data_IF_429883512510
#
_entry.id   IF_429883512510
#
_cell.length_a   1.000
_cell.length_b   1.000
_cell.length_c   1.000
_cell.angle_alpha   90.00
_cell.angle_beta   90.00
_cell.angle_gamma   90.00
#
_symmetry.space_group_name_H-M   'P 1'
#
loop_
_entity.id
_entity.type
_entity.pdbx_description
1 polymer ?
#
# COMPACT_ATOMS: atom_id res chain seq x y z
N UNK A 1 -4.72 61.76 49.45
CA UNK A 1 -5.12 61.68 48.06
C UNK A 1 -4.12 60.04 47.62
N UNK A 2 -4.30 59.05 47.67
CA UNK A 2 -4.00 57.80 47.46
C UNK A 2 -3.98 57.51 45.95
N UNK A 3 -3.26 57.62 45.08
CA UNK A 3 -3.28 56.86 43.37
C UNK A 3 -3.29 54.96 43.63
N UNK A 4 -4.31 54.99 42.87
CA UNK A 4 -4.31 53.68 43.06
C UNK A 4 -3.47 53.10 41.96
N UNK A 5 -2.02 52.00 41.61
CA UNK A 5 -1.82 51.81 40.34
C UNK A 5 -2.53 50.31 40.05
N UNK A 6 -2.98 50.63 39.00
CA UNK A 6 -3.64 48.91 38.10
C UNK A 6 -2.57 48.44 37.78
N UNK A 7 -2.17 46.73 38.11
CA UNK A 7 -1.42 46.48 37.63
C UNK A 7 -2.13 45.79 36.75
N UNK A 8 -1.89 45.75 35.49
CA UNK A 8 -2.66 44.78 34.23
C UNK A 8 -1.52 43.64 34.03
N UNK A 9 -2.01 42.63 34.64
CA UNK A 9 -0.93 41.35 34.58
C UNK A 9 -1.97 40.75 33.04
N UNK A 10 -0.75 40.87 32.47
CA UNK A 10 -1.04 40.64 30.78
C UNK A 10 -1.26 38.38 30.90
N UNK A 11 -2.07 38.02 30.70
CA UNK A 11 -1.66 36.38 30.87
C UNK A 11 -1.75 35.85 29.56
N UNK A 12 -0.16 36.07 29.01
CA UNK A 12 0.19 35.25 27.49
C UNK A 12 -0.05 34.09 27.74
N UNK A 13 -0.90 33.22 27.42
CA UNK A 13 -1.41 31.92 27.76
C UNK A 13 -0.32 31.21 26.29
N UNK A 14 0.85 30.88 26.46
CA UNK A 14 1.47 29.98 25.61
C UNK A 14 0.58 28.83 25.05
N UNK A 15 -0.08 28.83 24.48
CA UNK A 15 -0.72 27.89 23.35
C UNK A 15 0.62 27.22 22.80
N UNK A 16 1.41 26.25 23.31
CA UNK A 16 1.97 25.46 22.94
C UNK A 16 1.08 24.16 21.97
N UNK A 17 0.95 24.52 20.17
CA UNK A 17 0.50 23.92 19.25
C UNK A 17 1.85 22.54 19.08
N UNK A 18 0.88 21.43 20.12
CA UNK A 18 1.54 19.95 19.37
C UNK A 18 1.44 19.95 18.18
N UNK A 19 1.97 20.31 17.16
CA UNK A 19 1.93 19.69 16.03
C UNK A 19 2.26 17.67 16.34
N UNK A 20 1.35 17.55 16.33
CA UNK A 20 1.29 15.92 16.07
C UNK A 20 2.02 15.81 14.79
N UNK A 21 2.99 15.41 14.45
CA UNK A 21 3.71 14.86 13.56
C UNK A 21 3.22 13.70 12.68
N UNK A 22 1.99 14.06 11.82
CA UNK A 22 1.91 13.15 10.92
C UNK A 22 3.02 12.29 10.35
N UNK A 23 3.41 10.96 10.74
CA UNK A 23 4.32 11.09 9.96
C UNK A 23 4.51 10.60 8.25
N UNK A 24 4.49 11.23 7.60
CA UNK A 24 4.18 11.26 6.06
C UNK A 24 5.72 10.65 5.65
N UNK A 25 5.56 9.91 5.05
CA UNK A 25 6.68 9.27 4.25
C UNK A 25 7.43 10.35 3.51
N UNK A 26 8.39 9.66 2.70
CA UNK A 26 9.15 10.72 1.97
C UNK A 26 8.47 11.03 0.70
N UNK A 27 8.85 12.07 0.12
CA UNK A 27 8.92 12.55 -1.45
C UNK A 27 9.75 11.82 -2.19
N UNK A 28 10.32 11.62 -1.84
CA UNK A 28 11.67 10.88 -2.69
C UNK A 28 11.54 9.36 -3.24
N UNK A 29 11.20 9.03 -3.80
CA UNK A 29 10.72 7.57 -4.14
C UNK A 29 11.36 6.33 -3.69
N UNK A 30 12.64 6.89 -3.79
CA UNK A 30 13.50 5.56 -2.94
C UNK A 30 13.61 5.89 -1.72
N UNK A 31 13.89 6.78 -1.06
CA UNK A 31 13.49 7.06 0.25
C UNK A 31 12.20 6.60 0.61
N UNK A 32 10.99 6.59 0.62
CA UNK A 32 9.52 6.40 0.66
C UNK A 32 9.61 4.49 0.53
N UNK A 33 10.29 4.26 -0.41
CA UNK A 33 10.46 2.51 -0.47
C UNK A 33 11.22 2.05 1.09
N UNK A 34 12.33 2.77 1.17
CA UNK A 34 13.09 2.27 1.89
C UNK A 34 12.28 2.22 3.51
N UNK A 35 11.71 3.44 3.50
CA UNK A 35 11.33 3.61 4.98
C UNK A 35 9.69 2.69 5.08
N UNK A 36 8.95 2.49 3.98
CA UNK A 36 8.08 1.20 4.15
C UNK A 36 8.54 0.03 4.17
N UNK A 37 9.71 0.09 3.78
CA UNK A 37 10.78 -1.68 4.15
C UNK A 37 11.17 -1.51 5.49
N UNK A 38 11.34 -0.80 5.92
CA UNK A 38 12.26 -1.04 7.64
C UNK A 38 10.93 -0.71 8.31
N UNK A 39 9.52 0.11 8.34
CA UNK A 39 8.30 -0.21 8.87
C UNK A 39 7.77 -1.26 8.92
N UNK A 40 7.76 -2.44 7.83
CA UNK A 40 7.34 -3.34 7.19
C UNK A 40 7.97 -4.45 8.02
N UNK A 41 9.47 -4.41 8.18
CA UNK A 41 10.38 -5.65 8.98
C UNK A 41 10.45 -5.16 10.61
N UNK A 42 9.80 -4.12 10.97
CA UNK A 42 9.67 -3.90 12.27
C UNK A 42 8.81 -4.41 13.07
N UNK A 43 7.62 -4.77 12.09
CA UNK A 43 6.11 -5.15 12.46
C UNK A 43 6.63 -6.54 12.45
N UNK A 44 7.30 -6.97 11.58
CA UNK A 44 7.46 -8.87 11.00
C UNK A 44 8.21 -9.03 12.07
N UNK A 45 9.54 -8.54 12.64
CA UNK A 45 10.75 -8.78 13.90
C UNK A 45 9.55 -9.10 15.02
N UNK A 46 8.75 -8.15 15.04
CA UNK A 46 7.93 -8.60 16.41
C UNK A 46 7.56 -9.73 17.02
N UNK A 47 7.77 -10.27 17.90
CA UNK A 47 7.17 -11.79 18.54
C UNK A 47 5.02 -11.55 18.48
N UNK A 48 4.31 -10.34 17.88
CA UNK A 48 3.00 -10.51 18.12
C UNK A 48 2.80 -11.51 17.15
N UNK A 49 1.30 -11.43 17.58
CA UNK A 49 0.70 -12.60 16.47
C UNK A 49 0.49 -12.19 15.01
N UNK A 50 0.25 -13.28 14.39
CA UNK A 50 0.06 -13.20 12.77
C UNK A 50 -1.18 -12.17 12.89
N UNK A 51 -2.14 -11.96 13.10
CA UNK A 51 -3.38 -11.37 13.36
C UNK A 51 -3.30 -9.93 13.41
N UNK A 52 -1.90 -9.79 14.49
CA UNK A 52 -1.68 -8.05 14.55
C UNK A 52 -0.56 -7.40 13.87
N UNK A 53 0.41 -8.66 13.32
CA UNK A 53 0.56 -8.62 12.19
C UNK A 53 0.37 -8.34 11.00
N UNK A 54 -0.77 -9.06 10.80
CA UNK A 54 -1.54 -8.66 9.73
C UNK A 54 -2.30 -7.51 9.50
N UNK A 55 -2.69 -7.11 10.84
CA UNK A 55 -3.76 -5.74 10.89
C UNK A 55 -2.73 -4.73 10.77
N UNK A 56 -1.48 -4.59 10.96
CA UNK A 56 -0.43 -3.56 10.83
C UNK A 56 0.02 -3.05 10.00
N UNK A 57 0.45 -4.25 8.34
CA UNK A 57 0.62 -4.31 7.85
C UNK A 57 -0.25 -3.93 6.89
N UNK A 58 -1.77 -4.64 6.92
CA UNK A 58 -2.71 -3.55 6.53
C UNK A 58 -2.87 -2.22 6.24
N UNK A 59 -2.59 -1.40 7.64
CA UNK A 59 -2.59 -0.20 8.11
C UNK A 59 -1.68 0.69 6.92
N UNK A 60 -0.22 0.31 7.16
CA UNK A 60 1.11 0.54 5.58
C UNK A 60 0.39 0.62 4.52
N UNK A 61 -0.49 -0.63 3.63
CA UNK A 61 -0.62 -0.97 2.62
C UNK A 61 -1.67 0.30 2.26
N UNK A 62 -3.02 0.48 3.18
CA UNK A 62 -3.84 1.32 3.03
C UNK A 62 -3.00 2.97 2.73
N UNK A 63 -2.11 3.12 3.80
CA UNK A 63 -1.19 4.37 3.26
C UNK A 63 -0.64 4.98 2.05
N UNK A 64 0.12 3.44 1.37
CA UNK A 64 1.20 3.31 0.65
C UNK A 64 0.89 3.30 -0.76
N UNK A 65 -0.51 2.57 -1.08
CA UNK A 65 -0.73 1.81 -1.86
C UNK A 65 -2.40 2.48 -3.01
N UNK A 66 -2.04 2.71 -4.38
CA UNK A 66 -3.15 3.25 -4.70
C UNK A 66 -3.93 1.81 -5.05
N UNK A 67 -4.75 1.09 -3.99
CA UNK A 67 -5.76 0.01 -4.06
C UNK A 67 -6.67 0.00 -4.66
N UNK A 68 -6.84 1.05 -4.91
CA UNK A 68 -8.39 1.37 -5.89
C UNK A 68 -7.99 1.55 -7.21
N UNK A 69 -6.62 2.13 -7.76
CA UNK A 69 -5.92 2.13 -8.98
C UNK A 69 -5.94 1.02 -9.65
N UNK A 70 -4.95 0.26 -8.83
CA UNK A 70 -4.84 -1.53 -9.04
C UNK A 70 -5.85 -1.93 -9.02
N UNK A 71 -7.06 -2.22 -8.54
CA UNK A 71 -8.60 -3.03 -8.49
C UNK A 71 -8.97 -2.88 -9.94
N UNK A 72 -9.07 -0.97 -10.25
CA UNK A 72 -9.84 -0.95 -11.49
C UNK A 72 -8.67 -1.15 -12.88
N UNK A 73 -7.54 -1.12 -12.45
CA UNK A 73 -6.67 -2.03 -13.84
C UNK A 73 -6.81 -3.52 -13.87
N UNK A 74 -7.17 -4.02 -12.77
CA UNK A 74 -7.15 -5.62 -12.71
C UNK A 74 -8.59 -6.12 -13.57
N UNK A 75 -9.37 -5.24 -13.62
CA UNK A 75 -10.85 -5.33 -14.05
C UNK A 75 -10.61 -5.45 -15.61
N UNK A 76 -9.56 -4.34 -16.22
CA UNK A 76 -9.66 -4.49 -17.78
C UNK A 76 -10.49 -3.54 -18.82
N UNK A 77 -10.94 -4.53 -19.89
CA UNK A 77 -12.03 -3.71 -20.67
C UNK A 77 -13.24 -3.88 -19.72
N UNK A 78 -13.53 -4.85 -18.78
CA UNK A 78 -14.80 -4.87 -18.37
C UNK A 78 -15.53 -3.92 -17.19
N UNK A 79 -14.24 -3.17 -16.98
CA UNK A 79 -14.50 -1.76 -15.83
C UNK A 79 -15.64 -0.99 -16.61
N UNK A 80 -15.50 -0.93 -18.12
CA UNK A 80 -16.12 0.12 -18.96
C UNK A 80 -17.87 -0.63 -18.85
N UNK A 81 -17.69 -1.42 -18.59
CA UNK A 81 -19.10 -2.47 -18.88
C UNK A 81 -20.40 -2.26 -17.62
N UNK A 82 -19.28 -1.68 -15.88
CA UNK A 82 -19.49 -1.77 -15.36
C UNK A 82 -20.32 -0.38 -14.77
N UNK A 83 -21.50 -0.29 -14.14
CA UNK A 83 -22.27 0.95 -13.06
C UNK A 83 -21.65 1.50 -12.51
N UNK A 84 -22.10 2.97 -11.61
CA UNK A 84 -21.06 3.25 -10.44
C UNK A 84 -21.18 2.71 -9.22
N UNK A 85 -22.64 1.71 -9.03
CA UNK A 85 -22.80 0.72 -7.58
C UNK A 85 -21.82 -0.43 -8.37
N UNK A 86 -21.44 -0.87 -8.84
CA UNK A 86 -20.93 -2.28 -9.17
C UNK A 86 -19.14 -1.59 -9.26
N UNK A 87 -18.84 -0.65 -9.58
CA UNK A 87 -17.41 -0.44 -9.53
C UNK A 87 -17.05 0.26 -7.62
N UNK A 88 -18.08 0.38 -7.31
CA UNK A 88 -18.39 0.87 -5.57
C UNK A 88 -18.10 -0.26 -4.84
N UNK A 89 -19.09 -1.47 -5.48
CA UNK A 89 -18.92 -3.04 -4.71
C UNK A 89 -17.47 -3.11 -5.20
N UNK A 90 -17.44 -3.56 -6.53
CA UNK A 90 -16.12 -3.73 -6.53
C UNK A 90 -14.88 -3.53 -5.52
N UNK A 91 -14.67 -1.99 -5.76
CA UNK A 91 -14.01 -1.20 -5.04
C UNK A 91 -13.27 -1.77 -3.44
N UNK A 92 -14.32 -2.07 -2.85
CA UNK A 92 -14.86 -2.91 -1.22
C UNK A 92 -13.82 -4.42 -1.40
N UNK A 93 -15.01 -5.13 -2.38
CA UNK A 93 -14.50 -6.44 -2.66
C UNK A 93 -13.04 -6.34 -2.90
N UNK A 94 -12.64 -5.66 -3.68
CA UNK A 94 -10.83 -5.83 -4.28
C UNK A 94 -9.99 -5.25 -2.92
N UNK A 95 -10.41 -4.34 -1.91
CA UNK A 95 -9.98 -4.15 -1.10
C UNK A 95 -9.21 -4.78 0.09
N UNK A 96 -10.55 -5.41 0.33
CA UNK A 96 -10.22 -6.63 1.34
C UNK A 96 -9.53 -7.98 1.11
N UNK A 97 -9.77 -8.43 -0.75
CA UNK A 97 -9.12 -9.21 -0.86
C UNK A 97 -7.88 -8.41 -0.73
N UNK A 98 -7.49 -7.75 -1.65
CA UNK A 98 -5.68 -7.36 -1.73
C UNK A 98 -4.98 -7.30 0.13
N UNK A 99 -5.71 -6.86 0.77
CA UNK A 99 -4.81 -6.35 1.99
C UNK A 99 -4.68 -7.98 2.75
N UNK A 100 -6.30 -8.67 2.18
CA UNK A 100 -5.89 -10.24 3.15
C UNK A 100 -5.13 -11.18 2.37
N UNK A 101 -4.67 -10.92 0.58
CA UNK A 101 -3.55 -11.76 0.17
C UNK A 101 -2.18 -11.44 0.30
N UNK A 102 -2.16 -9.93 0.52
CA UNK A 102 -0.89 -9.20 0.58
C UNK A 102 -0.46 -9.80 2.05
N UNK A 103 -1.16 -9.33 2.67
CA UNK A 103 -0.77 -9.42 4.28
C UNK A 103 -0.62 -10.75 4.78
N UNK A 104 -1.36 -11.96 4.64
CA UNK A 104 -1.02 -13.30 4.77
C UNK A 104 0.18 -13.70 4.34
N UNK A 105 0.71 -13.75 2.96
CA UNK A 105 1.92 -13.76 2.25
C UNK A 105 2.68 -13.00 3.33
N UNK A 106 3.12 -11.51 3.09
CA UNK A 106 4.17 -11.00 4.04
C UNK A 106 4.18 -11.90 5.73
N UNK A 107 3.33 -11.66 6.19
CA UNK A 107 3.32 -12.30 7.48
C UNK A 107 3.91 -13.68 8.37
N UNK A 108 4.34 -14.56 7.16
CA UNK A 108 5.04 -15.74 7.06
C UNK A 108 6.24 -14.92 7.21
N UNK A 109 7.04 -14.22 6.86
CA UNK A 109 8.48 -13.89 6.99
C UNK A 109 8.59 -13.18 8.38
N UNK A 110 10.17 -13.88 9.26
CA UNK A 110 9.98 -13.53 10.58
C UNK A 110 10.88 -12.57 10.60
N UNK A 111 12.27 -12.39 9.50
CA UNK A 111 13.01 -11.47 9.34
C UNK A 111 13.78 -11.45 7.71
N UNK A 112 12.70 -10.58 7.38
CA UNK A 112 13.23 -9.73 5.52
C UNK A 112 14.52 -9.05 5.70
N UNK A 113 15.33 -9.52 4.92
CA UNK A 113 16.19 -8.40 4.64
C UNK A 113 16.14 -8.15 3.22
N UNK A 114 15.45 -6.75 3.36
CA UNK A 114 15.22 -6.05 1.58
C UNK A 114 16.50 -4.68 1.70
N UNK A 115 17.16 -4.73 0.45
CA UNK A 115 18.21 -3.48 0.07
C UNK A 115 17.46 -2.96 -1.01
N UNK A 116 16.77 -1.81 -0.85
CA UNK A 116 16.51 -0.80 -1.48
C UNK A 116 18.12 0.10 -2.54
N UNK A 117 17.90 -0.19 -3.75
CA UNK A 117 19.19 -0.25 -4.45
C UNK A 117 19.12 1.13 -5.23
N UNK A 118 18.41 1.33 -6.14
CA UNK A 118 18.39 2.74 -6.81
C UNK A 118 16.63 3.31 -7.56
N UNK A 119 16.68 3.77 -7.79
CA UNK A 119 15.44 4.68 -8.72
C UNK A 119 15.50 5.28 -9.84
N UNK A 120 14.57 4.68 -10.55
CA UNK A 120 14.68 5.17 -12.11
C UNK A 120 13.28 6.01 -12.42
N UNK A 121 13.54 7.03 -13.07
CA UNK A 121 11.95 7.42 -13.45
C UNK A 121 11.99 6.78 -15.04
N UNK A 122 11.00 6.31 -14.85
CA UNK A 122 10.29 5.79 -16.45
C UNK A 122 9.68 6.21 -17.30
N UNK A 123 8.86 7.51 -16.61
CA UNK A 123 8.09 8.56 -17.30
C UNK A 123 7.52 9.62 -16.37
N UNK A 124 7.00 10.95 -16.77
CA UNK A 124 6.17 11.84 -15.86
C UNK A 124 5.43 11.40 -14.75
N UNK A 125 5.23 10.03 -14.48
CA UNK A 125 3.75 9.78 -13.59
C UNK A 125 4.56 8.44 -12.94
N UNK A 126 5.66 7.62 -13.02
CA UNK A 126 6.24 6.42 -12.91
C UNK A 126 7.61 6.62 -12.37
N UNK A 127 7.89 6.11 -10.82
CA UNK A 127 9.68 5.85 -11.06
C UNK A 127 9.39 4.17 -10.61
N UNK A 128 10.66 3.63 -11.45
CA UNK A 128 11.05 1.98 -10.71
C UNK A 128 12.44 2.17 -9.41
N UNK A 129 11.61 2.39 -8.39
CA UNK A 129 12.74 1.93 -7.10
C UNK A 129 12.55 0.22 -7.26
N UNK A 130 14.12 0.38 -7.12
CA UNK A 130 14.76 -1.38 -7.24
C UNK A 130 14.89 -1.72 -6.20
N UNK A 131 14.94 -3.13 -5.52
CA UNK A 131 15.38 -3.94 -4.17
C UNK A 131 15.71 -5.14 -4.78
N UNK A 132 16.49 -5.86 -3.68
CA UNK A 132 16.99 -6.92 -3.64
C UNK A 132 16.49 -7.85 -2.52
N UNK A 133 15.09 -8.47 -2.08
CA UNK A 133 15.36 -9.36 -0.80
C UNK A 133 16.73 -10.20 -0.68
N UNK A 134 17.61 -10.75 0.21
CA UNK A 134 18.30 -11.09 0.27
C UNK A 134 18.40 -12.40 0.50
N UNK A 135 19.05 -13.23 0.02
CA UNK A 135 19.84 -15.03 -0.17
C UNK A 135 19.50 -15.10 1.49
N UNK A 136 18.79 -16.48 1.97
CA UNK A 136 19.05 -16.79 3.09
C UNK A 136 19.36 -18.06 2.76
N UNK A 137 19.73 -19.19 4.08
CA UNK A 137 20.41 -20.06 3.59
C UNK A 137 19.26 -21.39 3.12
N UNK A 138 18.03 -20.81 3.31
CA UNK A 138 16.85 -21.68 2.37
C UNK A 138 16.55 -21.48 1.08
N UNK A 139 16.74 -19.84 0.59
CA UNK A 139 15.76 -19.19 -0.27
C UNK A 139 16.75 -18.48 -0.80
N UNK A 140 17.01 -18.47 -1.94
CA UNK A 140 17.70 -17.31 -3.19
C UNK A 140 17.39 -16.07 -2.67
N UNK A 141 18.04 -14.89 -3.06
CA UNK A 141 17.64 -13.81 -3.48
C UNK A 141 16.46 -13.60 -4.45
N UNK A 142 16.08 -12.46 -4.17
CA UNK A 142 14.88 -12.44 -4.87
C UNK A 142 14.15 -10.57 -5.20
N UNK A 143 14.94 -10.50 -6.74
CA UNK A 143 14.42 -9.44 -7.19
C UNK A 143 13.33 -8.73 -7.00
N UNK A 144 12.94 -7.21 -6.14
CA UNK A 144 11.61 -6.74 -6.34
C UNK A 144 11.56 -5.44 -6.73
N UNK A 145 11.34 -5.02 -7.68
CA UNK A 145 10.52 -3.49 -8.81
C UNK A 145 9.25 -3.14 -7.79
N UNK A 146 9.63 -1.90 -7.45
CA UNK A 146 8.19 -1.29 -6.98
C UNK A 146 7.99 -0.36 -7.73
N UNK A 147 6.76 -0.10 -8.91
CA UNK A 147 6.50 0.61 -9.39
C UNK A 147 5.67 1.88 -8.53
N UNK A 148 6.14 2.87 -8.54
CA UNK A 148 5.97 4.17 -7.68
C UNK A 148 4.95 5.07 -8.84
N UNK A 149 3.62 5.37 -8.57
CA UNK A 149 3.25 6.76 -8.40
C UNK A 149 3.65 8.19 -8.68
N UNK A 150 3.98 8.66 -9.19
CA UNK A 150 5.00 9.86 -8.71
C UNK A 150 4.25 11.27 -9.57
N UNK A 151 2.79 11.26 -9.98
CA UNK A 151 2.35 12.78 -10.49
C UNK A 151 2.33 13.32 -9.62
N UNK A 152 1.77 13.04 -8.12
CA UNK A 152 1.80 13.91 -6.89
C UNK A 152 3.33 13.69 -6.52
N UNK A 153 4.17 14.85 -6.19
CA UNK A 153 5.05 14.37 -5.56
C UNK A 153 5.41 14.47 -4.57
N UNK A 154 4.16 14.80 -3.77
CA UNK A 154 3.95 15.03 -2.65
C UNK A 154 3.19 13.75 -1.68
N UNK A 155 2.50 12.62 -2.51
CA UNK A 155 1.90 11.80 -2.30
C UNK A 155 2.57 10.74 -3.33
N UNK A 156 3.56 9.88 -3.26
CA UNK A 156 3.43 8.70 -4.22
C UNK A 156 2.71 7.57 -3.48
N UNK A 157 2.72 6.68 -4.24
CA UNK A 157 2.08 5.61 -4.44
C UNK A 157 2.37 4.52 -4.99
N UNK A 158 2.47 3.29 -4.19
CA UNK A 158 2.65 2.23 -4.83
C UNK A 158 1.50 1.46 -5.78
N UNK A 159 1.67 1.42 -6.94
CA UNK A 159 0.85 1.17 -7.98
C UNK A 159 1.21 -0.65 -8.39
N UNK A 160 2.57 -1.11 -8.44
CA UNK A 160 2.34 -2.74 -8.85
C UNK A 160 3.89 -2.82 -7.71
N UNK A 161 4.24 -4.11 -7.72
CA UNK A 161 4.92 -4.84 -7.89
C UNK A 161 5.50 -6.05 -8.32
N UNK A 162 7.10 -5.30 -9.04
CA UNK A 162 7.41 -6.79 -10.10
C UNK A 162 8.76 -7.74 -9.30
N UNK A 163 8.11 -9.08 -9.39
CA UNK A 163 8.96 -9.83 -8.42
C UNK A 163 9.66 -10.40 -9.79
N UNK A 164 10.86 -10.94 -9.61
CA UNK A 164 11.79 -11.24 -10.72
C UNK A 164 11.08 -11.09 -12.04
N UNK A 165 11.19 -10.02 -12.73
CA UNK A 165 10.24 -9.64 -13.39
C UNK A 165 8.52 -9.30 -13.99
N UNK A 166 7.84 -10.52 -13.29
CA UNK A 166 6.72 -10.77 -12.99
C UNK A 166 6.02 -9.71 -12.47
N UNK A 167 5.03 -8.51 -13.12
CA UNK A 167 4.34 -7.43 -12.67
C UNK A 167 2.76 -8.46 -12.02
N UNK A 168 3.03 -8.03 -10.61
CA UNK A 168 1.84 -8.97 -9.92
C UNK A 168 0.31 -8.53 -10.07
N UNK A 169 0.47 -6.71 -10.68
CA UNK A 169 -1.03 -6.29 -10.65
C UNK A 169 -1.15 -7.01 -12.47
N UNK A 170 -0.02 -7.05 -13.32
CA UNK A 170 -0.61 -7.55 -14.52
C UNK A 170 -1.04 -9.47 -14.36
N UNK A 171 -0.20 -9.83 -13.87
CA UNK A 171 -1.01 -11.77 -13.13
C UNK A 171 -2.48 -11.01 -12.79
N UNK A 172 -2.74 -10.66 -11.65
CA UNK A 172 -3.87 -10.52 -10.77
C UNK A 172 -4.97 -10.09 -11.89
N UNK A 173 -4.74 -9.17 -13.02
CA UNK A 173 -5.68 -8.92 -14.26
C UNK A 173 -5.79 -9.99 -14.94
N UNK A 174 -4.79 -10.78 -15.15
CA UNK A 174 -4.99 -11.88 -16.18
C UNK A 174 -6.07 -13.15 -15.60
N UNK A 175 -5.65 -13.39 -14.13
CA UNK A 175 -6.46 -14.45 -13.45
C UNK A 175 -7.50 -13.89 -13.25
N UNK A 176 -7.96 -12.21 -13.20
CA UNK A 176 -9.38 -11.94 -13.14
C UNK A 176 -10.12 -11.99 -13.98
N UNK A 177 -9.48 -11.39 -15.28
CA UNK A 177 -10.16 -11.34 -16.99
C UNK A 177 -10.73 -13.20 -16.91
N UNK A 178 -9.77 -14.42 -16.90
CA UNK A 178 -9.60 -15.30 -16.95
C UNK A 178 -11.15 -15.75 -16.21
N UNK A 179 -11.20 -15.24 -15.25
CA UNK A 179 -12.66 -15.68 -14.26
C UNK A 179 -13.52 -15.35 -14.90
N UNK A 180 -13.85 -14.19 -15.29
CA UNK A 180 -14.91 -13.11 -16.29
C UNK A 180 -15.19 -14.42 -17.80
N UNK A 181 -14.21 -14.58 -18.01
CA UNK A 181 -14.09 -15.31 -19.59
C UNK A 181 -14.74 -16.87 -19.61
N UNK A 182 -14.43 -17.26 -18.78
CA UNK A 182 -14.69 -18.55 -18.12
C UNK A 182 -15.99 -18.92 -17.95
N UNK A 183 -17.24 -17.54 -17.68
CA UNK A 183 -18.51 -17.00 -16.89
C UNK A 183 -19.31 -16.32 -17.90
N UNK A 184 -18.64 -16.78 -19.32
CA UNK A 184 -19.55 -16.02 -20.62
C UNK A 184 -19.47 -14.50 -20.43
N UNK A 185 -18.29 -13.48 -19.77
CA UNK A 185 -17.90 -12.27 -19.31
C UNK A 185 -18.93 -11.60 -18.46
N UNK A 186 -19.60 -12.75 -17.77
CA UNK A 186 -20.53 -12.64 -16.35
C UNK A 186 -19.27 -11.48 -14.64
N UNK A 187 -19.37 -10.14 -14.91
CA UNK A 187 -18.11 -9.97 -13.96
C UNK A 187 -19.10 -10.60 -12.55
N UNK A 188 -20.11 -10.84 -12.24
CA UNK A 188 -20.73 -11.08 -11.08
C UNK A 188 -20.10 -11.96 -10.18
N UNK A 189 -19.28 -13.07 -11.13
CA UNK A 189 -18.69 -14.41 -10.94
C UNK A 189 -17.43 -13.75 -10.34
N UNK A 190 -16.73 -13.05 -10.44
CA UNK A 190 -15.89 -12.28 -10.22
C UNK A 190 -15.76 -11.68 -8.62
N UNK A 191 -16.66 -11.35 -8.47
CA UNK A 191 -17.64 -10.24 -7.23
C UNK A 191 -17.74 -11.71 -6.45
N UNK A 192 -18.14 -12.72 -6.71
CA UNK A 192 -18.70 -13.79 -5.86
C UNK A 192 -17.35 -14.40 -5.69
N UNK A 193 -16.08 -14.67 -6.41
CA UNK A 193 -15.08 -15.61 -6.32
C UNK A 193 -14.14 -14.44 -5.29
N UNK A 194 -14.33 -13.48 -4.90
CA UNK A 194 -13.97 -12.31 -4.21
C UNK A 194 -14.32 -12.40 -2.66
N UNK A 195 -15.64 -12.37 -2.83
CA UNK A 195 -16.43 -12.85 -1.59
C UNK A 195 -15.90 -14.04 -0.85
N UNK A 196 -15.88 -15.56 -1.63
CA UNK A 196 -15.65 -16.69 -1.09
C UNK A 196 -14.12 -16.45 -0.36
N UNK A 197 -13.23 -15.97 -1.02
CA UNK A 197 -11.78 -15.93 -0.83
C UNK A 197 -11.82 -14.70 1.09
N UNK A 198 -12.29 -13.83 0.68
CA UNK A 198 -12.43 -12.55 1.59
C UNK A 198 -13.07 -13.76 2.89
N UNK A 199 -14.05 -14.35 2.82
CA UNK A 199 -14.91 -15.58 3.79
C UNK A 199 -14.04 -16.35 4.38
N UNK A 200 -13.00 -16.95 3.93
CA UNK A 200 -12.10 -18.26 3.95
C UNK A 200 -11.41 -17.64 5.30
#
# INVERSE_FOLDING_TARGET
MKKKIFILVFFISLITFFQSKVDAYSSDPKQFIAEIVEEAKKILVNSNSKEVKEKKLSEIALKVTDIKGIGFYTLGNYRKSLNDEQLKEYSILFEKYFLKSFTSRLSDYSDPKIEVLSAEVLNPKYTIVRSLLLATDKKPEVKIDWRVYTKNPDKPLIRDMIVEGLSLARTQKEEFISVIEANDGDVTKLFETLKNFINK
#
